data_IF_207196078835
#
_entry.id   IF_207196078835
#
_cell.length_a   1.000
_cell.length_b   1.000
_cell.length_c   1.000
_cell.angle_alpha   90.00
_cell.angle_beta   90.00
_cell.angle_gamma   90.00
#
_symmetry.space_group_name_H-M   'P 1'
#
loop_
_entity.id
_entity.type
_entity.pdbx_description
1 polymer ?
#
# COMPACT_ATOMS: atom_id res chain seq x y z
N UNK A 1 30.16 -8.25 -0.67
CA UNK A 1 29.94 -9.23 0.76
C UNK A 1 30.56 -9.21 1.68
N UNK A 2 30.29 -9.20 2.64
CA UNK A 2 30.87 -9.01 3.99
C UNK A 2 30.93 -10.55 4.70
N UNK A 3 32.30 -10.47 5.24
CA UNK A 3 32.43 -12.26 5.97
C UNK A 3 32.35 -11.44 7.70
N UNK A 4 31.91 -12.25 8.25
CA UNK A 4 32.02 -12.51 9.62
C UNK A 4 33.34 -13.33 10.08
N UNK A 5 33.77 -13.23 11.14
CA UNK A 5 34.88 -14.32 12.29
C UNK A 5 34.20 -15.27 12.58
N UNK A 6 33.00 -15.67 12.28
CA UNK A 6 32.12 -17.09 12.21
C UNK A 6 32.39 -17.79 11.28
N UNK A 7 32.56 -16.90 10.07
CA UNK A 7 32.71 -17.76 8.87
C UNK A 7 31.49 -17.57 7.99
N UNK A 8 30.51 -17.47 9.20
CA UNK A 8 29.10 -16.55 8.26
C UNK A 8 29.63 -15.50 6.78
N UNK A 9 28.55 -15.44 6.25
CA UNK A 9 28.71 -14.29 4.91
C UNK A 9 27.92 -13.30 5.10
N UNK A 10 27.59 -12.14 4.63
CA UNK A 10 26.50 -11.59 4.36
C UNK A 10 26.46 -10.64 2.95
N UNK A 11 25.33 -10.14 2.47
CA UNK A 11 25.76 -9.02 1.29
C UNK A 11 25.75 -7.95 1.96
N UNK A 12 26.30 -6.93 0.91
CA UNK A 12 26.95 -5.49 0.91
C UNK A 12 25.69 -5.11 1.67
N UNK A 13 25.63 -3.70 2.39
CA UNK A 13 24.81 -2.72 3.01
C UNK A 13 24.31 -1.68 2.00
N UNK A 14 25.42 -1.48 0.67
CA UNK A 14 25.20 -0.25 -0.32
C UNK A 14 23.45 -0.44 -0.68
N UNK A 15 23.09 0.66 -0.99
CA UNK A 15 21.44 0.43 -1.23
C UNK A 15 20.68 0.01 -0.26
N UNK A 16 21.09 -0.91 0.61
CA UNK A 16 20.04 -1.03 1.71
C UNK A 16 19.50 -0.17 2.77
N UNK A 17 18.11 0.37 2.58
CA UNK A 17 17.25 0.99 4.30
C UNK A 17 18.06 0.18 5.57
N UNK A 18 17.62 1.10 6.41
CA UNK A 18 18.82 0.45 7.85
C UNK A 18 17.81 1.20 9.03
N UNK A 19 16.19 0.56 8.96
CA UNK A 19 15.12 1.34 9.55
C UNK A 19 15.84 1.27 11.31
N UNK A 20 16.52 0.68 11.73
CA UNK A 20 16.87 0.57 12.95
C UNK A 20 17.82 2.43 13.57
N UNK A 21 18.50 2.38 12.49
CA UNK A 21 19.25 3.97 12.12
C UNK A 21 17.94 4.87 11.94
N UNK A 22 17.41 5.14 11.33
CA UNK A 22 16.38 5.81 10.90
C UNK A 22 15.43 6.58 11.45
N UNK A 23 14.91 5.16 12.72
CA UNK A 23 13.77 5.48 13.41
C UNK A 23 14.41 5.36 14.79
N UNK A 24 14.02 6.64 15.93
CA UNK A 24 14.31 6.52 16.70
C UNK A 24 13.29 5.66 17.96
N UNK A 25 13.74 4.51 18.37
CA UNK A 25 12.89 3.63 19.47
C UNK A 25 12.20 4.11 20.20
N UNK A 26 12.72 5.12 21.13
CA UNK A 26 12.13 5.80 22.48
C UNK A 26 10.32 6.76 21.82
N UNK A 27 10.60 7.43 20.40
CA UNK A 27 9.39 7.95 19.87
C UNK A 27 8.93 7.01 19.04
N UNK A 28 9.28 5.93 18.86
CA UNK A 28 8.11 4.30 18.42
C UNK A 28 7.32 4.33 19.38
N UNK A 29 7.88 4.23 20.68
CA UNK A 29 6.99 3.82 21.90
C UNK A 29 6.26 5.01 22.36
N UNK A 30 6.72 5.92 22.60
CA UNK A 30 5.87 7.17 23.21
C UNK A 30 4.63 7.36 22.07
N UNK A 31 4.63 7.09 20.94
CA UNK A 31 3.92 7.08 19.73
C UNK A 31 2.44 6.09 19.59
N UNK A 32 3.38 4.93 20.19
CA UNK A 32 2.21 3.21 20.43
C UNK A 32 1.48 4.25 21.91
N UNK A 33 2.38 4.26 23.05
CA UNK A 33 1.39 4.78 24.32
C UNK A 33 0.32 5.62 23.96
N UNK A 34 0.68 6.64 22.79
CA UNK A 34 -0.67 7.40 22.47
C UNK A 34 -1.47 7.31 21.44
N UNK A 35 -1.12 6.25 21.16
CA UNK A 35 -2.26 5.53 20.09
C UNK A 35 -3.17 4.59 21.08
N UNK A 36 -2.61 3.85 21.78
CA UNK A 36 -3.29 3.14 23.35
C UNK A 36 -4.19 3.89 23.91
N UNK A 37 -3.81 5.31 24.05
CA UNK A 37 -5.37 5.72 24.96
C UNK A 37 -5.90 6.25 23.81
N UNK A 38 -5.48 6.77 22.58
CA UNK A 38 -6.78 7.27 21.55
C UNK A 38 -7.95 6.40 21.24
N UNK A 39 -7.63 4.89 21.26
CA UNK A 39 -8.47 3.82 20.76
C UNK A 39 -9.65 4.04 21.83
N UNK A 40 -9.28 4.22 22.67
CA UNK A 40 -10.09 4.11 23.83
C UNK A 40 -11.63 4.68 23.65
N UNK A 41 -12.50 4.28 23.02
CA UNK A 41 -13.90 5.10 22.98
C UNK A 41 -14.62 5.91 24.26
N UNK A 42 -15.52 6.49 23.96
CA UNK A 42 -16.32 7.28 25.07
C UNK A 42 -16.99 6.18 25.65
N UNK A 43 -17.78 5.22 24.88
CA UNK A 43 -18.35 4.39 25.60
C UNK A 43 -17.44 2.92 26.50
N UNK A 44 -16.20 3.22 26.04
CA UNK A 44 -15.46 2.48 27.05
C UNK A 44 -14.49 1.40 26.33
N UNK A 45 -15.52 1.05 24.85
CA UNK A 45 -15.00 0.14 23.94
C UNK A 45 -13.44 0.81 23.68
N UNK A 46 -12.57 -0.55 22.89
CA UNK A 46 -11.49 -0.13 22.35
C UNK A 46 -11.54 -0.48 21.24
N UNK A 47 -10.60 0.04 19.83
CA UNK A 47 -10.66 -0.15 18.53
C UNK A 47 -9.48 -1.21 18.37
N UNK A 48 -9.30 -1.84 17.44
CA UNK A 48 -8.25 -1.81 17.05
C UNK A 48 -6.72 -1.07 16.90
N UNK A 49 -5.94 -1.11 16.88
CA UNK A 49 -4.89 -0.28 16.68
C UNK A 49 -4.50 0.23 15.26
N UNK A 50 -4.71 -0.76 14.05
CA UNK A 50 -4.96 -0.75 12.91
C UNK A 50 -6.40 0.25 12.12
N UNK A 51 -7.18 0.40 13.06
CA UNK A 51 -8.45 0.86 12.30
C UNK A 51 -8.43 2.07 11.55
N UNK A 52 -7.65 2.91 11.88
CA UNK A 52 -7.55 4.08 11.42
C UNK A 52 -6.95 3.78 9.63
N UNK A 53 -6.28 2.84 9.14
CA UNK A 53 -6.05 2.41 8.09
C UNK A 53 -7.18 2.08 7.38
N UNK A 54 -8.22 1.11 8.00
CA UNK A 54 -9.50 1.96 7.17
C UNK A 54 -9.63 3.00 6.24
N UNK A 55 -9.63 3.94 6.62
CA UNK A 55 -9.62 5.13 5.85
C UNK A 55 -10.00 5.98 6.44
N UNK A 56 -9.82 7.85 6.66
CA UNK A 56 -10.07 8.38 7.08
C UNK A 56 -10.14 9.99 6.01
N UNK A 57 -11.06 10.32 6.14
CA UNK A 57 -11.28 11.46 4.79
C UNK A 57 -10.22 12.88 4.94
N UNK A 58 -9.50 13.42 3.87
CA UNK A 58 -8.25 14.17 4.13
C UNK A 58 -8.52 15.20 4.91
N UNK A 59 -10.06 15.67 4.34
CA UNK A 59 -9.88 16.89 5.41
C UNK A 59 -9.96 16.90 7.18
N UNK A 60 -10.17 15.55 7.90
CA UNK A 60 -10.34 15.57 9.13
C UNK A 60 -8.96 15.40 9.46
N UNK A 61 -8.28 14.34 8.76
CA UNK A 61 -6.80 14.85 8.66
C UNK A 61 -5.66 15.69 8.86
N UNK A 62 -6.42 17.05 7.82
CA UNK A 62 -6.00 18.17 8.11
C UNK A 62 -6.51 19.30 9.16
N UNK A 63 -7.67 19.27 9.66
CA UNK A 63 -8.08 19.56 10.40
C UNK A 63 -7.47 19.58 12.08
N UNK A 64 -7.09 17.91 12.32
CA UNK A 64 -7.00 16.97 12.80
C UNK A 64 -5.34 17.30 13.13
N UNK A 65 -4.28 17.92 12.29
CA UNK A 65 -3.18 18.06 12.19
C UNK A 65 -2.96 19.63 12.04
N UNK A 66 -3.90 20.63 11.63
CA UNK A 66 -4.05 22.05 12.25
C UNK A 66 -4.20 22.46 13.87
N UNK A 67 -5.09 21.77 14.09
CA UNK A 67 -5.57 21.76 15.94
C UNK A 67 -4.53 21.06 16.44
N UNK A 68 -3.35 20.18 16.31
CA UNK A 68 -2.30 19.53 16.95
C UNK A 68 -0.93 20.29 16.74
N UNK A 69 -0.73 21.25 15.40
CA UNK A 69 -0.10 22.40 15.44
C UNK A 69 0.30 23.58 16.30
N UNK A 70 -1.60 24.04 16.04
CA UNK A 70 -1.45 25.48 17.43
C UNK A 70 -1.42 25.23 18.26
N UNK A 71 -1.63 23.95 19.05
CA UNK A 71 -1.34 23.13 20.58
C UNK A 71 0.27 23.24 20.55
N UNK A 72 1.02 22.68 19.67
CA UNK A 72 2.42 22.58 19.73
C UNK A 72 3.08 24.04 20.13
N UNK A 73 2.47 25.19 19.26
CA UNK A 73 3.08 26.74 19.03
C UNK A 73 2.60 26.53 20.33
N UNK A 74 1.35 26.93 20.64
CA UNK A 74 1.21 27.35 22.01
C UNK A 74 1.77 26.87 23.24
N UNK A 75 2.18 26.04 23.48
CA UNK A 75 3.23 25.44 24.31
C UNK A 75 4.64 25.73 24.47
N UNK A 76 5.08 25.65 23.42
CA UNK A 76 6.41 26.19 22.53
C UNK A 76 6.43 27.60 23.11
N UNK A 77 5.74 28.38 23.58
CA UNK A 77 5.77 30.14 23.82
C UNK A 77 5.28 30.18 25.26
N UNK A 78 4.75 29.06 26.01
CA UNK A 78 4.61 28.68 27.25
C UNK A 78 3.08 28.90 27.77
N UNK A 79 2.50 29.21 26.60
CA UNK A 79 0.93 29.30 26.77
C UNK A 79 0.10 27.73 26.87
N UNK A 80 -0.84 27.73 27.74
CA UNK A 80 -1.63 26.67 27.94
C UNK A 80 -2.40 25.89 26.69
N UNK A 81 -2.18 24.89 26.36
CA UNK A 81 -3.17 23.99 25.60
C UNK A 81 -4.44 23.18 26.03
N UNK A 82 -5.70 22.98 25.39
CA UNK A 82 -6.48 22.09 25.68
C UNK A 82 -7.37 21.75 24.82
N UNK A 83 -7.81 20.45 24.69
CA UNK A 83 -8.83 20.40 23.89
C UNK A 83 -10.12 20.00 24.37
N UNK A 84 -10.86 19.36 23.84
CA UNK A 84 -12.63 19.33 24.69
C UNK A 84 -12.74 17.69 25.17
N UNK A 85 -11.50 17.28 25.75
CA UNK A 85 -10.91 15.96 27.16
C UNK A 85 -9.81 16.53 27.98
N UNK A 86 -9.72 18.15 28.02
CA UNK A 86 -9.09 19.00 28.79
C UNK A 86 -7.46 19.16 28.43
N UNK A 87 -6.72 19.33 29.41
CA UNK A 87 -5.45 19.95 29.07
C UNK A 87 -4.19 19.20 28.60
N UNK A 88 -3.65 19.20 26.96
CA UNK A 88 -2.99 18.85 26.33
C UNK A 88 -1.76 18.40 26.50
N UNK A 89 -0.65 17.81 26.40
CA UNK A 89 1.05 17.85 26.53
C UNK A 89 1.77 18.06 24.94
N UNK A 90 3.00 18.57 25.20
CA UNK A 90 3.71 18.87 24.04
C UNK A 90 3.91 17.46 23.63
N UNK A 91 4.14 16.43 24.08
CA UNK A 91 4.47 15.41 23.57
C UNK A 91 3.10 14.50 22.74
N UNK A 92 2.11 14.80 23.25
CA UNK A 92 0.88 13.94 23.09
C UNK A 92 0.11 15.04 21.03
N UNK A 93 0.27 16.08 21.54
CA UNK A 93 0.56 16.88 20.54
C UNK A 93 1.34 16.68 19.38
N UNK A 94 2.53 16.62 19.22
CA UNK A 94 3.66 15.95 18.77
C UNK A 94 3.05 14.45 17.83
N UNK A 95 2.46 13.79 18.85
CA UNK A 95 2.23 12.05 18.58
C UNK A 95 0.81 12.50 17.64
N UNK A 96 -0.24 13.47 17.74
CA UNK A 96 -0.82 14.08 17.19
C UNK A 96 -0.93 14.56 15.70
N UNK A 97 0.45 14.89 15.70
CA UNK A 97 0.65 15.33 14.29
C UNK A 97 1.16 14.22 13.39
N UNK A 98 2.32 13.34 14.33
CA UNK A 98 2.68 12.49 13.46
C UNK A 98 1.12 11.04 13.39
N UNK A 99 0.62 11.34 14.07
CA UNK A 99 -0.88 10.32 13.61
C UNK A 99 -1.63 10.90 12.38
N UNK A 100 -2.18 12.25 12.20
CA UNK A 100 -2.55 12.56 10.96
C UNK A 100 -1.49 12.95 9.76
N UNK A 101 -0.17 13.03 10.04
CA UNK A 101 0.44 12.67 8.89
C UNK A 101 0.59 11.54 8.15
N UNK A 102 1.12 10.41 9.27
CA UNK A 102 1.13 8.80 8.85
C UNK A 102 -0.02 8.68 8.24
N UNK A 103 -1.37 9.09 8.76
CA UNK A 103 -2.86 8.58 8.46
C UNK A 103 -3.11 8.83 6.87
N UNK A 104 -2.38 10.62 6.81
CA UNK A 104 -2.84 11.02 5.39
C UNK A 104 -2.20 10.88 4.44
N UNK A 105 -0.66 10.47 4.53
CA UNK A 105 0.05 9.47 3.88
C UNK A 105 -0.13 8.18 3.55
N UNK A 106 -0.66 7.32 4.48
CA UNK A 106 -1.25 6.29 4.25
C UNK A 106 -2.21 5.97 3.21
N UNK A 107 -3.10 7.42 3.62
CA UNK A 107 -4.30 7.10 2.25
C UNK A 107 -3.73 7.40 0.84
N UNK A 108 -2.18 8.24 0.95
CA UNK A 108 -1.62 8.76 -0.59
C UNK A 108 -0.72 7.77 -1.83
N UNK A 109 -0.85 6.90 -0.15
CA UNK A 109 0.41 5.62 -1.02
C UNK A 109 -0.12 4.43 -0.94
N UNK A 110 -1.33 4.10 -0.01
CA UNK A 110 -2.32 3.21 -0.19
C UNK A 110 -2.61 3.34 -1.71
N UNK A 111 -2.06 3.09 -2.99
CA UNK A 111 -2.35 2.55 -4.09
C UNK A 111 -4.16 2.02 -3.91
N UNK A 112 -4.92 2.26 -4.17
CA UNK A 112 -5.84 1.65 -4.26
C UNK A 112 -5.46 0.49 -4.98
N UNK A 113 -5.53 -0.84 -4.65
CA UNK A 113 -5.43 -2.05 -5.78
C UNK A 113 -6.95 -1.63 -6.20
N UNK A 114 -7.60 -1.06 -7.16
CA UNK A 114 -8.20 -0.86 -7.92
C UNK A 114 -8.81 -2.02 -8.40
N UNK A 115 -9.11 -3.49 -8.42
CA UNK A 115 -9.08 -4.64 -8.73
C UNK A 115 -9.86 -3.68 -10.13
N UNK A 116 -9.18 -4.61 -10.91
CA UNK A 116 -9.70 -3.82 -12.56
C UNK A 116 -10.38 -4.05 -12.77
N UNK A 117 -11.79 -3.78 -13.06
CA UNK A 117 -12.62 -4.59 -13.42
C UNK A 117 -13.02 -4.73 -14.62
N UNK A 118 -12.65 -6.09 -14.93
CA UNK A 118 -13.12 -6.69 -16.56
C UNK A 118 -14.10 -6.40 -16.78
N UNK A 119 -14.06 -5.56 -18.17
CA UNK A 119 -15.46 -4.82 -18.79
C UNK A 119 -16.44 -6.32 -19.60
N UNK A 120 -17.18 -5.90 -19.75
CA UNK A 120 -18.31 -6.83 -20.27
C UNK A 120 -17.75 -7.32 -21.40
N UNK A 121 -17.73 -8.91 -21.28
CA UNK A 121 -17.19 -9.58 -22.68
C UNK A 121 -15.79 -9.80 -22.67
N UNK A 122 -15.00 -9.79 -21.68
CA UNK A 122 -13.99 -9.77 -21.61
C UNK A 122 -14.05 -11.08 -20.44
N UNK A 123 -12.53 -11.77 -19.99
CA UNK A 123 -12.14 -12.43 -19.03
C UNK A 123 -10.85 -12.51 -18.91
N UNK A 124 -10.31 -12.66 -17.71
CA UNK A 124 -8.83 -12.85 -17.09
C UNK A 124 -9.05 -14.22 -16.40
N UNK A 125 -8.43 -15.10 -16.79
CA UNK A 125 -8.30 -16.11 -16.06
C UNK A 125 -6.81 -17.10 -15.96
N UNK A 126 -6.46 -17.35 -14.70
CA UNK A 126 -5.14 -18.19 -14.25
C UNK A 126 -5.78 -19.95 -15.04
N UNK A 127 -4.29 -19.60 -16.18
CA UNK A 127 -4.20 -21.32 -16.74
C UNK A 127 -3.21 -22.37 -16.45
N UNK A 128 -3.20 -23.48 -15.71
CA UNK A 128 -2.42 -24.23 -15.00
C UNK A 128 -2.20 -25.26 -15.68
N UNK A 129 -1.11 -25.37 -16.64
CA UNK A 129 -0.62 -26.58 -17.11
C UNK A 129 0.96 -26.53 -17.02
N UNK A 130 1.56 -26.57 -15.94
CA UNK A 130 2.76 -26.93 -15.05
C UNK A 130 3.82 -25.22 -15.60
N UNK A 131 5.01 -25.63 -15.64
CA UNK A 131 5.75 -24.61 -15.78
C UNK A 131 5.40 -23.66 -16.94
N UNK A 132 4.30 -23.77 -17.55
CA UNK A 132 4.55 -23.54 -19.19
C UNK A 132 3.75 -22.22 -19.63
N UNK A 133 2.75 -21.45 -18.14
CA UNK A 133 1.33 -21.08 -18.88
C UNK A 133 1.81 -19.90 -17.37
N UNK A 134 0.14 -18.85 -17.31
CA UNK A 134 0.17 -17.96 -16.39
C UNK A 134 -1.17 -17.55 -16.71
N UNK A 135 -1.35 -16.08 -16.30
CA UNK A 135 -2.19 -15.30 -16.40
C UNK A 135 -2.53 -15.48 -17.85
N UNK A 136 -4.03 -15.23 -18.49
CA UNK A 136 -4.72 -15.01 -19.62
C UNK A 136 -5.51 -13.71 -19.72
N UNK A 137 -5.98 -13.39 -20.94
CA UNK A 137 -6.79 -12.40 -21.33
C UNK A 137 -7.44 -12.68 -22.73
N UNK A 138 -8.87 -12.92 -22.60
CA UNK A 138 -9.14 -13.62 -23.81
C UNK A 138 -11.07 -13.06 -23.79
N UNK A 139 -11.81 -12.64 -25.13
CA UNK A 139 -12.88 -12.46 -25.14
C UNK A 139 -14.09 -13.28 -24.44
N UNK A 140 -15.32 -13.38 -24.48
CA UNK A 140 -16.24 -14.58 -24.46
C UNK A 140 -16.53 -15.31 -25.69
N UNK A 141 -16.06 -14.81 -26.91
CA UNK A 141 -16.01 -15.51 -28.18
C UNK A 141 -14.29 -16.30 -28.17
N UNK A 142 -13.77 -16.84 -27.33
CA UNK A 142 -12.31 -17.52 -27.18
C UNK A 142 -11.18 -16.74 -27.42
N UNK A 143 -11.62 -15.01 -27.92
CA UNK A 143 -10.24 -14.94 -28.91
C UNK A 143 -9.46 -14.33 -27.92
N UNK A 144 -7.87 -14.33 -27.46
CA UNK A 144 -6.61 -14.60 -27.04
C UNK A 144 -6.29 -13.16 -27.00
N UNK A 145 -5.92 -11.95 -25.78
CA UNK A 145 -5.00 -11.18 -26.45
C UNK A 145 -3.76 -11.67 -25.99
N UNK A 146 -2.93 -11.34 -27.16
CA UNK A 146 -1.29 -11.30 -27.27
C UNK A 146 -0.60 -9.80 -26.64
N UNK A 147 0.60 -9.97 -26.19
CA UNK A 147 1.76 -9.23 -26.33
C UNK A 147 1.98 -8.38 -26.98
N UNK A 148 1.59 -8.73 -28.49
CA UNK A 148 1.31 -8.21 -29.93
C UNK A 148 0.19 -7.09 -29.56
N UNK A 149 -0.13 -6.46 -28.90
CA UNK A 149 -1.60 -6.33 -28.46
C UNK A 149 -2.79 -6.38 -29.48
N UNK A 150 -3.01 -7.19 -30.05
CA UNK A 150 -4.13 -7.85 -31.15
C UNK A 150 -4.49 -9.10 -30.67
N UNK A 151 -5.74 -9.37 -31.11
CA UNK A 151 -6.85 -10.49 -30.79
C UNK A 151 -6.47 -11.64 -31.71
N UNK A 152 -5.57 -12.92 -31.28
CA UNK A 152 -5.78 -14.14 -31.81
C UNK A 152 -6.73 -14.96 -31.53
N UNK A 153 -7.17 -15.88 -32.72
CA UNK A 153 -8.47 -16.73 -32.79
C UNK A 153 -7.76 -18.39 -31.88
N UNK A 154 -6.80 -19.04 -32.26
CA UNK A 154 -6.12 -19.85 -31.81
C UNK A 154 -5.12 -19.89 -30.56
N UNK A 155 -5.50 -20.62 -29.96
CA UNK A 155 -4.47 -21.00 -28.59
C UNK A 155 -2.83 -20.37 -28.37
N UNK A 156 -2.55 -19.74 -27.43
CA UNK A 156 -1.56 -18.67 -27.11
C UNK A 156 -0.03 -19.47 -27.75
N UNK A 157 -0.12 -20.66 -28.23
CA UNK A 157 1.02 -21.06 -28.89
C UNK A 157 1.99 -21.62 -27.04
N UNK A 158 1.64 -22.81 -26.95
CA UNK A 158 2.05 -23.15 -25.20
C UNK A 158 3.28 -24.33 -25.90
N UNK A 159 3.81 -24.68 -26.94
CA UNK A 159 4.73 -25.46 -27.14
C UNK A 159 6.33 -24.55 -27.23
N UNK A 160 6.73 -24.97 -26.24
CA UNK A 160 8.75 -24.19 -25.89
C UNK A 160 8.79 -23.08 -25.32
N UNK A 161 7.28 -22.42 -24.72
CA UNK A 161 7.60 -21.10 -23.95
C UNK A 161 7.53 -21.27 -21.96
N UNK A 162 8.50 -20.47 -21.31
CA UNK A 162 8.47 -21.16 -19.93
C UNK A 162 6.82 -20.09 -19.44
N UNK A 163 6.76 -20.10 -18.23
CA UNK A 163 5.77 -19.94 -17.54
C UNK A 163 5.80 -17.92 -17.90
N UNK A 164 4.31 -17.84 -18.31
CA UNK A 164 3.96 -16.45 -18.40
C UNK A 164 5.25 -15.98 -19.63
N UNK A 165 5.65 -16.62 -20.29
CA UNK A 165 6.73 -15.91 -21.50
C UNK A 165 5.58 -16.35 -22.94
N UNK A 166 4.76 -17.60 -23.22
CA UNK A 166 3.99 -17.27 -24.12
C UNK A 166 3.46 -16.36 -24.53
N UNK A 167 3.26 -15.62 -26.18
CA UNK A 167 2.37 -14.71 -25.93
C UNK A 167 1.62 -14.42 -25.88
N UNK A 168 0.37 -14.86 -25.37
CA UNK A 168 -0.85 -14.64 -24.81
C UNK A 168 -0.63 -14.95 -23.07
N UNK A 169 0.50 -15.14 -22.55
CA UNK A 169 0.30 -15.78 -21.14
C UNK A 169 1.24 -14.34 -20.23
N UNK A 170 0.44 -14.26 -18.80
CA UNK A 170 1.49 -13.22 -17.98
C UNK A 170 1.71 -14.23 -17.06
N UNK A 171 3.00 -13.81 -16.18
CA UNK A 171 3.53 -14.12 -14.76
C UNK A 171 2.05 -13.33 -13.95
N UNK A 172 1.62 -12.82 -13.75
CA UNK A 172 0.77 -12.54 -12.86
C UNK A 172 -0.74 -11.75 -13.23
N UNK A 173 -1.66 -11.77 -12.69
CA UNK A 173 -3.02 -11.13 -12.86
C UNK A 173 -2.72 -9.84 -13.32
N UNK A 174 -1.98 -9.01 -12.19
CA UNK A 174 -1.68 -7.67 -12.22
C UNK A 174 -1.35 -7.20 -13.57
N UNK A 175 -0.57 -7.94 -14.52
CA UNK A 175 0.16 -7.79 -15.67
C UNK A 175 -0.74 -7.87 -16.83
N UNK A 176 -1.56 -9.34 -16.52
CA UNK A 176 -2.96 -9.40 -17.41
C UNK A 176 -3.92 -8.01 -18.04
N UNK A 177 -4.51 -7.54 -16.54
CA UNK A 177 -4.86 -6.47 -16.31
C UNK A 177 -4.70 -5.27 -17.16
N UNK A 178 -3.07 -5.01 -17.16
CA UNK A 178 -2.39 -3.83 -17.63
C UNK A 178 -2.79 -4.32 -19.02
N UNK A 179 -2.40 -4.96 -19.47
CA UNK A 179 -2.37 -5.61 -21.02
C UNK A 179 -3.72 -4.88 -21.69
N UNK A 180 -5.06 -5.97 -20.78
CA UNK A 180 -6.33 -5.58 -21.15
C UNK A 180 -6.32 -3.95 -21.29
N UNK A 181 -5.87 -3.50 -19.86
CA UNK A 181 -6.61 -1.88 -20.15
C UNK A 181 -5.73 -1.11 -21.20
N UNK A 182 -4.47 -1.29 -21.45
CA UNK A 182 -3.78 -1.00 -22.76
C UNK A 182 -4.33 -1.02 -24.04
N UNK A 183 -4.80 -2.33 -24.20
CA UNK A 183 -5.42 -2.70 -25.51
C UNK A 183 -6.83 -1.91 -25.06
N UNK A 184 -7.11 -1.93 -24.66
CA UNK A 184 -8.86 -1.12 -24.69
C UNK A 184 -8.97 0.04 -24.86
N UNK A 185 -7.71 0.96 -24.42
CA UNK A 185 -7.34 2.31 -24.22
C UNK A 185 -7.35 3.03 -25.59
N UNK A 186 -6.77 1.79 -26.76
CA UNK A 186 -6.62 2.00 -28.20
C UNK A 186 -7.53 2.03 -29.32
N UNK A 187 -8.46 1.06 -28.35
CA UNK A 187 -9.85 1.39 -29.24
C UNK A 187 -10.59 2.53 -28.76
N UNK A 188 -10.37 3.34 -28.19
CA UNK A 188 -11.42 4.52 -28.11
C UNK A 188 -10.80 5.67 -28.69
#
# INVERSE_FOLDING_TARGET
>A
MREFKTGATRDTVEGKLSYVKALSPIVLQRYVQYLDVHRKQSDGSMREFDNWKQGIPKEAYLDGLGRHFVAVWLLEHGFPASDNHGSVTLEDSLCGIIFNAMGWLHELLKTDVQSFVVPEGWKIDFVDIGERCGWQVKTEMNEYLHKDNELHKNTTGWQDHKFGKAPGYWPTEKEAEAALAAYLEKQL
#
